data_IF_184772788564
#
_entry.id   IF_184772788564
#
_cell.length_a   1.000
_cell.length_b   1.000
_cell.length_c   1.000
_cell.angle_alpha   90.00
_cell.angle_beta   90.00
_cell.angle_gamma   90.00
#
_symmetry.space_group_name_H-M   'P 1'
#
loop_
_entity.id
_entity.type
_entity.pdbx_description
1 polymer ?
#
# COMPACT_ATOMS: atom_id res chain seq x y z
N UNK A 1 11.53 30.53 18.32
CA UNK A 1 10.42 29.12 18.70
C UNK A 1 10.04 28.23 17.07
N UNK A 2 10.37 27.98 17.03
CA UNK A 2 10.03 27.04 15.33
C UNK A 2 8.72 26.28 15.60
N UNK A 3 7.35 26.83 15.13
CA UNK A 3 6.41 26.28 15.23
C UNK A 3 6.49 25.01 14.96
N UNK A 4 5.69 23.92 15.00
CA UNK A 4 5.72 22.17 14.40
C UNK A 4 4.62 22.70 13.31
N UNK A 5 5.33 22.73 11.99
CA UNK A 5 4.19 22.99 10.86
C UNK A 5 3.08 22.15 10.80
N UNK A 6 3.92 20.98 11.01
CA UNK A 6 3.10 19.57 10.86
C UNK A 6 1.71 19.47 11.55
N UNK A 7 2.03 20.05 12.94
CA UNK A 7 0.94 20.19 14.11
C UNK A 7 -0.27 20.57 13.83
N UNK A 8 0.30 22.09 13.12
CA UNK A 8 -0.39 23.03 12.65
C UNK A 8 -1.41 22.61 11.56
N UNK A 9 -0.80 21.95 10.39
CA UNK A 9 -1.51 21.93 9.05
C UNK A 9 -2.78 20.48 9.78
N UNK A 10 -2.13 19.75 10.42
CA UNK A 10 -2.92 18.26 11.27
C UNK A 10 -4.25 19.17 12.52
N UNK A 11 -4.14 20.24 12.48
CA UNK A 11 -5.09 20.39 13.70
C UNK A 11 -6.08 20.61 13.44
N UNK A 12 -6.80 20.95 12.27
CA UNK A 12 -8.36 21.00 11.48
C UNK A 12 -8.59 20.38 10.77
N UNK A 13 -7.61 19.24 9.87
CA UNK A 13 -8.07 18.56 8.94
C UNK A 13 -9.34 17.68 8.69
N UNK A 14 -9.79 18.58 7.88
CA UNK A 14 -11.05 17.73 7.34
C UNK A 14 -11.29 16.48 6.47
N UNK A 15 -10.13 16.67 5.55
CA UNK A 15 -10.41 15.22 4.39
C UNK A 15 -8.49 14.81 4.41
N UNK A 16 -8.13 14.10 4.26
CA UNK A 16 -6.56 13.07 4.08
C UNK A 16 -7.09 12.96 2.74
N UNK A 17 -5.36 12.97 1.53
CA UNK A 17 -5.78 11.43 0.70
C UNK A 17 -3.96 11.07 1.67
N UNK A 18 -4.45 10.00 1.80
CA UNK A 18 -3.39 8.84 2.43
C UNK A 18 -2.23 7.76 1.03
N UNK A 19 -1.35 8.25 0.44
CA UNK A 19 -0.45 7.31 -0.23
C UNK A 19 0.05 6.17 0.05
N UNK A 20 0.00 5.10 -0.30
CA UNK A 20 0.48 3.70 0.11
C UNK A 20 1.40 3.40 -1.07
N UNK A 21 2.94 3.34 -0.52
CA UNK A 21 3.91 2.31 -1.79
C UNK A 21 3.66 0.83 -1.77
N UNK A 22 3.97 0.06 -3.02
CA UNK A 22 4.31 -1.47 -2.50
C UNK A 22 4.96 -1.37 -1.71
N UNK A 23 6.00 -1.41 -1.58
CA UNK A 23 7.46 -1.63 -0.67
C UNK A 23 6.71 -1.24 1.07
N UNK A 24 5.12 -0.65 1.27
CA UNK A 24 4.97 -0.90 2.33
C UNK A 24 3.83 -2.17 2.79
N UNK A 25 3.04 -2.63 1.69
CA UNK A 25 1.93 -3.65 1.86
C UNK A 25 2.73 -4.88 1.44
N UNK A 26 3.53 -4.79 1.16
CA UNK A 26 4.53 -5.70 0.11
C UNK A 26 5.57 -6.68 1.59
N UNK A 27 5.53 -7.88 1.27
CA UNK A 27 6.78 -8.31 1.40
C UNK A 27 7.53 -9.42 0.61
N UNK A 28 8.71 -9.81 1.18
CA UNK A 28 9.72 -9.92 -0.22
C UNK A 28 10.10 -11.39 0.82
N UNK A 29 9.95 -12.50 -0.06
CA UNK A 29 10.11 -13.88 0.18
C UNK A 29 10.81 -15.12 -0.35
N UNK A 30 11.41 -16.11 -0.39
CA UNK A 30 12.35 -16.60 -0.65
C UNK A 30 11.29 -18.07 -1.11
N UNK A 31 10.92 -18.42 -2.72
CA UNK A 31 10.01 -19.47 -2.52
C UNK A 31 10.98 -20.42 -3.87
N UNK A 32 11.11 -21.38 -3.54
CA UNK A 32 11.54 -22.56 -4.47
C UNK A 32 13.03 -22.20 -5.16
N UNK A 33 13.56 -21.57 -4.37
CA UNK A 33 14.90 -20.44 -4.13
C UNK A 33 15.00 -18.82 -5.63
N UNK A 34 14.06 -18.76 -5.61
CA UNK A 34 13.55 -17.44 -6.13
C UNK A 34 12.94 -16.16 -5.14
N UNK A 35 13.03 -14.57 -5.40
CA UNK A 35 12.27 -14.22 -4.36
C UNK A 35 10.66 -13.71 -5.28
N UNK A 36 10.27 -13.88 -4.08
CA UNK A 36 8.83 -13.49 -4.41
C UNK A 36 8.56 -12.15 -3.60
N UNK A 37 7.54 -11.09 -4.26
CA UNK A 37 7.07 -10.37 -3.42
C UNK A 37 5.22 -10.87 -3.58
N UNK A 38 4.98 -10.90 -2.06
CA UNK A 38 3.94 -10.78 -1.52
C UNK A 38 3.32 -9.83 -0.84
N UNK A 39 1.64 -9.79 -1.02
CA UNK A 39 0.98 -8.80 0.05
C UNK A 39 0.75 -9.33 1.52
N UNK A 40 1.51 -8.47 2.26
CA UNK A 40 1.35 -8.77 3.29
C UNK A 40 0.59 -8.19 4.22
N UNK A 41 -0.36 -9.08 4.75
CA UNK A 41 -1.60 -9.06 5.25
C UNK A 41 -1.71 -8.28 6.41
N UNK A 42 -0.37 -8.03 7.35
CA UNK A 42 -0.87 -7.61 8.49
C UNK A 42 0.47 -6.28 8.18
N UNK A 43 0.51 -6.19 7.67
CA UNK A 43 0.88 -4.44 6.83
C UNK A 43 -0.72 -4.00 6.65
N UNK A 44 -1.68 -4.48 5.85
CA UNK A 44 -2.70 -4.44 5.29
C UNK A 44 -3.40 -3.94 6.48
N UNK A 45 -3.79 -5.07 7.41
CA UNK A 45 -3.98 -5.04 8.57
C UNK A 45 -4.02 -3.40 9.56
N UNK A 46 -2.51 -3.50 9.91
CA UNK A 46 -2.56 -1.98 10.43
C UNK A 46 -2.54 -0.79 10.11
N UNK A 47 -2.73 -1.14 8.46
CA UNK A 47 -3.14 0.03 7.46
C UNK A 47 -4.29 0.83 7.30
N UNK A 48 -5.24 -0.80 7.47
CA UNK A 48 -6.44 -0.39 7.70
C UNK A 48 -7.16 0.29 9.03
N UNK A 49 -6.52 -0.48 10.22
CA UNK A 49 -6.55 -0.04 11.76
C UNK A 49 -6.10 1.65 11.86
N UNK A 50 -5.07 1.91 11.14
CA UNK A 50 -4.36 3.28 11.39
C UNK A 50 -5.74 4.48 10.41
N UNK A 51 -5.88 4.55 9.31
CA UNK A 51 -7.09 4.71 8.65
C UNK A 51 -8.03 4.88 9.65
N UNK A 52 -8.81 3.78 9.95
CA UNK A 52 -9.72 3.89 10.93
C UNK A 52 -10.15 4.62 12.40
N UNK A 53 -8.81 4.80 12.55
CA UNK A 53 -8.36 5.84 13.91
C UNK A 53 -8.45 7.38 13.31
N UNK A 54 -8.14 7.81 12.06
CA UNK A 54 -8.23 9.21 11.52
C UNK A 54 -9.95 9.13 10.93
N UNK A 55 -10.69 8.14 10.52
CA UNK A 55 -12.22 8.42 9.93
C UNK A 55 -12.49 8.23 11.54
N UNK A 56 -12.42 7.81 12.86
CA UNK A 56 -13.09 8.13 13.36
C UNK A 56 -13.14 9.34 14.58
N UNK A 57 -11.98 10.15 13.94
CA UNK A 57 -11.96 11.67 14.21
C UNK A 57 -12.75 13.02 13.55
N UNK A 58 -13.97 12.11 12.38
CA UNK A 58 -14.37 12.60 12.01
C UNK A 58 -13.73 13.32 10.50
N UNK A 59 -12.70 12.72 10.30
CA UNK A 59 -11.84 13.44 9.41
C UNK A 59 -12.02 12.52 7.55
N UNK A 60 -12.05 12.88 6.56
CA UNK A 60 -12.89 12.07 5.25
C UNK A 60 -11.12 11.61 4.92
N UNK A 61 -11.18 10.30 4.60
CA UNK A 61 -9.81 9.70 4.18
C UNK A 61 -10.31 9.18 2.76
N UNK A 62 -9.31 9.78 1.76
CA UNK A 62 -9.21 9.34 0.62
C UNK A 62 -7.81 8.49 0.61
N UNK A 63 -7.95 6.71 -0.02
CA UNK A 63 -6.60 5.96 -0.14
C UNK A 63 -6.02 5.61 -1.25
N UNK A 64 -5.07 6.17 -1.46
CA UNK A 64 -4.44 5.83 -3.21
C UNK A 64 -3.08 4.87 -2.54
N UNK A 65 -3.61 3.33 -3.12
CA UNK A 65 -2.46 2.18 -3.29
C UNK A 65 -1.90 2.20 -4.58
N UNK A 66 -0.78 1.57 -4.10
CA UNK A 66 -0.14 0.70 -4.99
C UNK A 66 -0.35 -0.86 -5.03
N UNK A 67 0.05 -1.56 -5.83
CA UNK A 67 0.65 -3.05 -5.55
C UNK A 67 -0.96 -3.92 -5.85
N UNK A 68 -1.09 -3.51 -7.20
CA UNK A 68 -1.96 -4.25 -8.25
C UNK A 68 -1.55 -5.49 -8.89
N UNK A 69 -0.40 -5.03 -9.19
CA UNK A 69 0.43 -5.82 -10.48
C UNK A 69 0.99 -6.85 -9.45
N UNK A 70 1.76 -6.84 -8.68
CA UNK A 70 1.88 -7.91 -6.93
C UNK A 70 0.53 -8.76 -7.18
N UNK A 71 -0.42 -8.15 -6.59
CA UNK A 71 -0.99 -8.81 -6.05
C UNK A 71 -1.52 -9.93 -7.31
N UNK A 72 -2.23 -9.65 -8.04
CA UNK A 72 -1.81 -10.37 -9.99
C UNK A 72 -0.84 -11.27 -9.94
N UNK A 73 0.68 -10.88 -9.73
CA UNK A 73 1.32 -12.03 -10.04
C UNK A 73 1.34 -13.02 -9.10
N UNK A 74 1.08 -13.03 -7.64
CA UNK A 74 0.52 -13.82 -6.76
C UNK A 74 -0.39 -14.87 -7.68
N UNK A 75 -1.67 -13.92 -7.46
CA UNK A 75 -2.83 -14.58 -8.08
C UNK A 75 -2.28 -15.42 -8.88
N UNK A 76 -2.02 -15.33 -9.80
CA UNK A 76 -1.44 -16.15 -11.42
C UNK A 76 0.18 -16.63 -11.88
N UNK A 77 0.73 -16.84 -10.47
CA UNK A 77 1.42 -17.50 -10.60
C UNK A 77 2.82 -17.41 -11.30
N UNK A 78 2.85 -16.06 -11.53
CA UNK A 78 3.61 -15.17 -12.03
C UNK A 78 5.24 -14.55 -11.40
N UNK A 79 5.74 -15.75 -10.95
CA UNK A 79 7.00 -15.82 -9.90
C UNK A 79 8.43 -15.34 -10.54
N UNK A 80 8.52 -15.05 -11.79
CA UNK A 80 9.94 -14.83 -12.58
C UNK A 80 9.81 -13.13 -12.24
N UNK A 81 11.13 -12.87 -12.09
CA UNK A 81 11.80 -11.26 -12.40
C UNK A 81 11.24 -10.65 -13.23
N UNK A 82 10.95 -10.34 -14.54
CA UNK A 82 10.36 -9.72 -15.19
C UNK A 82 9.14 -10.51 -15.91
N UNK A 83 8.20 -9.14 -16.59
CA UNK A 83 7.01 -9.72 -16.85
C UNK A 83 7.20 -8.50 -18.20
N UNK A 84 6.00 -8.86 -19.19
CA UNK A 84 5.86 -8.01 -20.76
C UNK A 84 5.33 -6.83 -20.14
N UNK A 85 5.07 -5.52 -20.69
CA UNK A 85 3.96 -5.16 -20.22
C UNK A 85 2.63 -5.87 -20.38
N UNK A 86 1.89 -6.83 -21.40
CA UNK A 86 0.60 -6.98 -21.38
C UNK A 86 0.59 -7.74 -19.98
N UNK A 87 1.24 -8.37 -19.61
CA UNK A 87 1.87 -9.10 -18.34
C UNK A 87 1.37 -8.04 -17.22
N UNK A 88 1.91 -6.99 -16.82
CA UNK A 88 1.91 -5.97 -16.44
C UNK A 88 0.39 -5.84 -15.90
N UNK A 89 0.20 -5.63 -17.51
CA UNK A 89 -1.38 -4.85 -17.25
C UNK A 89 -2.57 -5.92 -16.77
N UNK A 90 -2.12 -7.50 -17.44
CA UNK A 90 -3.30 -8.57 -16.91
C UNK A 90 -2.94 -8.69 -15.46
N UNK A 91 -2.05 -8.89 -14.77
CA UNK A 91 -1.40 -8.81 -13.26
C UNK A 91 -2.37 -7.27 -12.24
N UNK A 92 -2.65 -6.00 -13.27
CA UNK A 92 -2.86 -4.92 -13.08
C UNK A 92 -4.94 -4.99 -12.39
N UNK A 93 -5.52 -5.84 -13.00
CA UNK A 93 -6.96 -5.78 -13.85
C UNK A 93 -7.39 -7.42 -12.43
#
# INVERSE_FOLDING_TARGET
MHKDVRKEILKGLKRVVIKVGSSIITKREKRNNEWANELNANNVRLLARTIRQIVDRNCEVVLVSSGAIMAGRERLDLHRADLSIPEKQACAA
#
